data_IF_746967981377
#
_entry.id   IF_746967981377
#
_cell.length_a   1.000
_cell.length_b   1.000
_cell.length_c   1.000
_cell.angle_alpha   90.00
_cell.angle_beta   90.00
_cell.angle_gamma   90.00
#
_symmetry.space_group_name_H-M   'P 1'
#
loop_
_entity.id
_entity.type
_entity.pdbx_description
1 polymer ?
#
# COMPACT_ATOMS: atom_id res chain seq x y z
N UNK A 1 -10.22 -33.55 -34.32
CA UNK A 1 -9.58 -32.31 -33.37
C UNK A 1 -9.95 -31.23 -34.06
N UNK A 2 -11.28 -30.72 -33.17
CA UNK A 2 -12.37 -29.79 -33.65
C UNK A 2 -11.39 -28.29 -33.97
N UNK A 3 -11.77 -27.75 -34.87
CA UNK A 3 -10.79 -26.19 -34.68
C UNK A 3 -11.82 -25.46 -33.81
N UNK A 4 -12.95 -25.31 -33.33
CA UNK A 4 -13.35 -24.54 -32.12
C UNK A 4 -12.98 -24.71 -31.13
N UNK A 5 -12.18 -25.80 -30.57
CA UNK A 5 -11.29 -26.16 -29.35
C UNK A 5 -10.02 -25.53 -29.70
N UNK A 6 -9.47 -25.46 -31.10
CA UNK A 6 -7.94 -24.59 -31.01
C UNK A 6 -7.99 -23.33 -30.72
N UNK A 7 -9.32 -22.83 -31.53
CA UNK A 7 -9.54 -21.32 -31.26
C UNK A 7 -9.97 -20.79 -29.80
N UNK A 8 -10.47 -21.57 -29.35
CA UNK A 8 -10.76 -21.25 -27.99
C UNK A 8 -9.61 -21.66 -27.16
N UNK A 9 -8.38 -22.61 -27.37
CA UNK A 9 -8.11 -22.28 -26.90
C UNK A 9 -6.51 -21.09 -26.95
N UNK A 10 -6.73 -20.64 -28.36
CA UNK A 10 -6.20 -19.80 -28.60
C UNK A 10 -6.44 -18.08 -28.08
N UNK A 11 -7.47 -18.20 -27.83
CA UNK A 11 -8.32 -16.57 -27.25
C UNK A 11 -7.74 -17.02 -25.52
N UNK A 12 -7.89 -17.86 -24.91
CA UNK A 12 -7.57 -18.15 -23.57
C UNK A 12 -6.02 -17.76 -23.46
N UNK A 13 -5.75 -18.02 -24.61
CA UNK A 13 -4.03 -17.72 -24.01
C UNK A 13 -3.57 -16.73 -24.87
N UNK A 14 -4.50 -16.07 -25.92
CA UNK A 14 -3.84 -14.49 -26.02
C UNK A 14 -4.51 -13.99 -24.61
N UNK A 15 -5.62 -13.58 -23.83
CA UNK A 15 -6.05 -13.17 -22.97
C UNK A 15 -4.98 -13.37 -21.69
N UNK A 16 -4.09 -14.75 -21.79
CA UNK A 16 -3.33 -14.63 -20.65
C UNK A 16 -1.95 -13.73 -21.04
N UNK A 17 -2.01 -13.47 -22.02
CA UNK A 17 -0.58 -12.49 -23.02
C UNK A 17 -0.62 -11.27 -22.56
N UNK A 18 -2.22 -11.31 -23.50
CA UNK A 18 -2.54 -9.69 -23.03
C UNK A 18 -2.05 -9.40 -21.32
N UNK A 19 -2.30 -9.91 -20.56
CA UNK A 19 -2.06 -9.20 -18.98
C UNK A 19 -0.64 -9.82 -18.16
N UNK A 20 -0.14 -8.02 -18.11
CA UNK A 20 1.30 -8.18 -17.48
C UNK A 20 2.05 -7.80 -18.26
N UNK A 21 2.86 -7.01 -18.80
CA UNK A 21 4.14 -6.90 -18.90
C UNK A 21 5.14 -7.20 -17.55
N UNK A 22 5.50 -8.20 -17.36
CA UNK A 22 6.42 -8.37 -15.85
C UNK A 22 7.34 -7.55 -15.43
N UNK A 23 7.56 -6.31 -15.93
CA UNK A 23 8.28 -5.42 -16.20
C UNK A 23 7.70 -3.81 -16.04
N UNK A 24 6.29 -4.08 -15.92
CA UNK A 24 5.18 -3.15 -15.92
C UNK A 24 5.00 -2.89 -14.22
N UNK A 25 5.04 -1.28 -13.26
CA UNK A 25 4.44 -0.94 -12.68
C UNK A 25 3.68 -0.82 -12.78
N UNK A 26 2.88 -1.86 -11.80
CA UNK A 26 0.67 -1.31 -11.75
C UNK A 26 0.54 -1.76 -9.98
N UNK A 27 -0.44 -0.64 -9.89
CA UNK A 27 -0.77 -0.85 -8.74
C UNK A 27 -2.43 -1.62 -8.35
N UNK A 28 -2.52 -2.42 -7.32
CA UNK A 28 -3.84 -2.84 -6.92
C UNK A 28 -3.93 -2.83 -6.04
N UNK A 29 -5.73 -2.51 -5.31
CA UNK A 29 -6.29 -2.41 -4.55
C UNK A 29 -5.96 -3.05 -3.31
N UNK A 30 -5.58 -2.54 -2.18
CA UNK A 30 -5.54 -3.14 -1.13
C UNK A 30 -6.92 -3.57 -0.33
N UNK A 31 -6.32 -4.64 0.91
CA UNK A 31 -7.71 -5.15 1.47
C UNK A 31 -7.27 -4.59 3.28
N UNK A 32 -8.56 -4.91 3.77
CA UNK A 32 -8.14 -4.47 5.33
C UNK A 32 -7.00 -5.55 6.26
N UNK A 33 -6.75 -6.46 5.87
CA UNK A 33 -5.48 -7.34 6.04
C UNK A 33 -4.10 -7.05 5.54
N UNK A 34 -3.93 -6.25 4.38
CA UNK A 34 -2.90 -5.69 3.87
C UNK A 34 -3.01 -4.48 4.94
N UNK A 35 -3.69 -3.85 5.41
CA UNK A 35 -3.54 -2.17 5.73
C UNK A 35 -3.72 -2.84 7.35
N UNK A 36 -3.82 -3.98 8.07
CA UNK A 36 -3.93 -4.45 9.55
C UNK A 36 -2.00 -4.78 9.22
N UNK A 37 -1.99 -5.49 8.58
CA UNK A 37 -0.43 -6.00 8.91
C UNK A 37 0.51 -5.03 8.70
N UNK A 38 0.21 -3.59 8.12
CA UNK A 38 1.26 -2.56 7.60
C UNK A 38 0.97 -2.07 9.60
N UNK A 39 -0.18 -1.63 9.91
CA UNK A 39 -0.21 -1.33 11.61
C UNK A 39 0.22 -1.92 12.30
N UNK A 40 0.72 -2.83 12.31
CA UNK A 40 1.00 -4.25 13.29
C UNK A 40 2.81 -3.77 13.56
N UNK A 41 3.21 -3.68 12.28
CA UNK A 41 4.75 -3.48 11.60
C UNK A 41 5.70 -2.03 12.20
N UNK A 42 4.28 -0.93 12.07
CA UNK A 42 4.92 0.44 12.90
C UNK A 42 5.52 0.42 13.87
N UNK A 43 7.03 0.59 14.04
CA UNK A 43 7.35 0.94 14.71
C UNK A 43 7.47 2.46 16.24
N UNK A 44 6.81 2.09 17.22
CA UNK A 44 6.50 3.57 18.02
C UNK A 44 7.49 4.09 18.28
N UNK A 45 8.45 4.42 17.64
CA UNK A 45 9.85 5.44 17.43
C UNK A 45 9.83 6.38 16.56
N UNK A 46 8.95 5.89 15.68
CA UNK A 46 8.78 6.68 13.79
C UNK A 46 8.74 8.09 14.23
N UNK A 47 9.11 8.80 13.37
CA UNK A 47 8.65 10.38 13.32
C UNK A 47 7.41 10.18 12.60
N UNK A 48 6.45 11.43 13.40
CA UNK A 48 5.16 11.75 12.81
C UNK A 48 5.54 13.11 12.95
N UNK A 49 4.98 13.43 12.21
CA UNK A 49 4.16 15.14 12.31
C UNK A 49 3.39 15.37 13.32
N UNK A 50 2.31 14.41 13.71
CA UNK A 50 1.42 14.85 14.56
C UNK A 50 1.34 14.18 15.89
N UNK A 51 1.06 14.66 16.97
CA UNK A 51 1.62 13.79 18.80
C UNK A 51 1.16 12.35 18.87
N UNK A 52 0.18 11.81 17.63
CA UNK A 52 -0.14 10.71 17.31
C UNK A 52 1.09 9.38 17.92
N UNK A 53 1.12 8.80 19.01
CA UNK A 53 2.18 7.66 18.74
C UNK A 53 1.23 6.42 18.66
N UNK A 54 2.25 6.01 17.92
CA UNK A 54 1.66 4.33 17.00
C UNK A 54 0.83 3.40 17.61
N UNK A 55 1.25 3.90 18.92
CA UNK A 55 0.79 2.54 19.81
C UNK A 55 -1.22 3.15 19.91
N UNK A 56 -0.89 4.26 19.92
CA UNK A 56 -2.31 4.81 20.18
C UNK A 56 -3.32 4.26 18.69
N UNK A 57 -2.70 4.22 17.81
CA UNK A 57 -2.91 4.08 16.53
C UNK A 57 -3.26 2.32 16.21
N UNK A 58 -2.45 1.53 16.47
CA UNK A 58 -2.48 0.43 16.67
C UNK A 58 -3.42 -0.20 17.54
N UNK A 59 -4.34 0.42 18.86
CA UNK A 59 -5.29 0.16 19.61
C UNK A 59 -6.42 0.71 18.53
N UNK A 60 -6.70 2.04 18.27
CA UNK A 60 -7.73 2.31 17.27
C UNK A 60 -7.72 1.57 16.40
N UNK A 61 -7.04 0.76 15.73
CA UNK A 61 -6.76 0.04 13.99
C UNK A 61 -8.06 -0.83 13.91
N UNK A 62 -9.19 -1.26 14.82
CA UNK A 62 -10.25 -2.08 14.72
C UNK A 62 -11.48 -1.52 14.45
N UNK A 63 -10.80 -0.08 14.57
CA UNK A 63 -12.35 0.91 14.35
C UNK A 63 -12.02 2.23 13.08
N UNK A 64 -10.84 2.04 12.82
CA UNK A 64 -10.35 2.97 11.76
C UNK A 64 -10.18 1.81 10.37
N UNK A 65 -10.24 0.81 10.63
CA UNK A 65 -8.95 0.47 9.60
C UNK A 65 -9.85 0.09 7.80
N UNK A 66 -11.25 -0.03 8.08
CA UNK A 66 -12.22 0.34 7.09
C UNK A 66 -12.18 1.59 6.16
N UNK A 67 -12.65 2.40 7.04
CA UNK A 67 -12.24 3.92 6.53
C UNK A 67 -11.37 3.87 6.02
N UNK A 68 -10.19 3.62 6.72
CA UNK A 68 -8.56 4.20 6.61
C UNK A 68 -8.30 3.66 5.20
N UNK A 69 -8.84 1.89 4.70
CA UNK A 69 -8.07 1.19 3.57
C UNK A 69 -9.27 1.86 2.49
N UNK A 70 -10.82 2.68 2.26
CA UNK A 70 -11.00 3.30 1.89
C UNK A 70 -10.32 4.25 1.11
N UNK A 71 -10.39 5.14 1.84
CA UNK A 71 -9.04 6.33 1.50
C UNK A 71 -8.37 5.68 0.96
N UNK A 72 -7.32 5.27 1.61
CA UNK A 72 -6.10 4.70 0.33
C UNK A 72 -6.51 4.09 -0.90
N UNK A 73 -7.33 3.30 -1.06
CA UNK A 73 -7.97 2.98 -2.53
C UNK A 73 -8.42 3.87 -3.07
N UNK A 74 -8.91 4.71 -2.22
CA UNK A 74 -9.75 6.23 -3.23
C UNK A 74 -8.69 6.94 -3.94
N UNK A 75 -7.51 6.89 -2.68
CA UNK A 75 -6.46 8.07 -3.30
C UNK A 75 -5.64 7.45 -4.30
N UNK A 76 -5.26 5.90 -4.28
CA UNK A 76 -4.46 5.32 -5.62
C UNK A 76 -5.49 5.14 -7.12
N UNK A 77 -6.48 5.33 -6.62
CA UNK A 77 -7.56 5.28 -8.16
C UNK A 77 -7.87 6.82 -8.52
N UNK A 78 -7.81 8.12 -7.36
CA UNK A 78 -8.06 9.17 -8.33
C UNK A 78 -6.21 9.59 -8.38
N UNK A 79 -5.82 9.04 -7.90
CA UNK A 79 -4.04 9.84 -7.63
C UNK A 79 -4.49 11.18 -6.94
N UNK A 80 -5.34 11.47 -6.44
CA UNK A 80 -4.81 12.18 -5.21
C UNK A 80 -5.19 11.93 -4.05
N UNK A 81 -4.13 12.94 -3.37
CA UNK A 81 -3.61 12.57 -1.73
C UNK A 81 -3.89 13.87 -1.21
N UNK A 82 -4.32 13.37 -0.06
CA UNK A 82 -4.86 14.83 1.28
C UNK A 82 -3.15 15.66 1.66
N UNK A 83 -2.99 16.57 1.50
CA UNK A 83 -1.93 17.60 1.93
C UNK A 83 -0.85 17.49 2.72
N UNK A 84 -1.23 16.73 3.75
CA UNK A 84 -0.55 16.58 4.84
C UNK A 84 -0.31 15.43 4.39
N UNK A 85 0.22 14.27 3.83
CA UNK A 85 0.70 12.91 2.95
C UNK A 85 1.88 13.90 2.44
N UNK A 86 1.72 14.94 1.95
CA UNK A 86 2.77 15.39 0.74
C UNK A 86 4.12 16.01 1.55
N UNK A 87 3.77 16.41 2.84
CA UNK A 87 5.05 16.44 4.12
C UNK A 87 5.63 15.60 4.26
N UNK A 88 7.12 16.00 4.81
CA UNK A 88 7.77 14.79 5.63
C UNK A 88 8.71 15.88 6.87
N UNK A 89 8.63 15.17 8.09
CA UNK A 89 9.76 15.76 8.95
C UNK A 89 10.90 15.19 9.03
N UNK A 90 12.14 15.99 8.64
CA UNK A 90 13.53 15.22 8.72
C UNK A 90 14.24 16.14 9.59
N UNK A 91 15.12 14.50 10.42
CA UNK A 91 15.95 14.92 11.66
C UNK A 91 17.24 14.59 11.48
N UNK A 92 18.21 15.65 11.77
CA UNK A 92 19.84 15.50 11.84
C UNK A 92 19.96 14.57 12.79
N UNK A 93 20.28 13.12 12.12
CA UNK A 93 21.15 12.16 13.10
C UNK A 93 22.77 12.88 13.49
N UNK A 94 23.21 13.17 14.03
CA UNK A 94 24.81 13.50 14.61
C UNK A 94 25.21 11.48 14.83
N UNK A 95 25.78 11.15 13.54
CA UNK A 95 26.41 9.43 14.36
C UNK A 95 27.63 9.56 15.05
N UNK A 96 28.62 11.04 15.42
CA UNK A 96 29.30 10.80 16.30
C UNK A 96 29.17 11.02 17.54
N UNK A 97 27.89 11.35 17.84
CA UNK A 97 27.56 11.35 19.23
C UNK A 97 26.85 9.74 20.24
N UNK A 98 26.61 8.79 18.99
CA UNK A 98 26.04 7.98 19.73
C UNK A 98 26.82 6.87 19.82
N UNK A 99 28.34 7.07 19.55
CA UNK A 99 28.97 5.87 20.20
C UNK A 99 29.73 6.03 21.49
N UNK A 100 29.23 7.04 22.46
CA UNK A 100 29.94 6.66 23.73
C UNK A 100 28.63 6.21 24.58
#
# INVERSE_FOLDING_TARGET
MNSTNILLQLIKDWLKNVVRNPNAIAFFLSDETEATGIIKELKNNKASMDEIKAEILKKLAPFILTPLTYLMNESMKTGIFPGTLKHAVIYCINLLANQK
#
